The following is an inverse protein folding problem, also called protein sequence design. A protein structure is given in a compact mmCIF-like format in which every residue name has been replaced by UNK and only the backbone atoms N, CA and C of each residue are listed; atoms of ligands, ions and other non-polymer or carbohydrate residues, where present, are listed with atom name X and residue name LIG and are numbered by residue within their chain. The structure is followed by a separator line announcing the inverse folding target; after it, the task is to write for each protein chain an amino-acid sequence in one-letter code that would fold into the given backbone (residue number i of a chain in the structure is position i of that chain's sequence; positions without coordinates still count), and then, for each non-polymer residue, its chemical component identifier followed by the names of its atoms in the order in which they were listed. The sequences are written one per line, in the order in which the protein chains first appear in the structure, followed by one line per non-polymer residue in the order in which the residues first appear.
data_IF_248632582757
#
_entry.id   IF_248632582757
#
_cell.length_a   1.000
_cell.length_b   1.000
_cell.length_c   1.000
_cell.angle_alpha   90.00
_cell.angle_beta   90.00
_cell.angle_gamma   90.00
#
_symmetry.space_group_name_H-M   'P 1'
#
loop_
_entity.id
_entity.type
_entity.pdbx_description
1 polymer ?
#
# COMPACT_ATOMS: atom_id res chain seq x y z
N UNK A 1 47.56 -49.27 39.55
CA UNK A 1 46.93 -49.28 37.97
C UNK A 1 46.14 -48.12 38.76
N UNK A 2 45.94 -46.77 37.80
CA UNK A 2 44.81 -45.76 38.00
C UNK A 2 43.91 -46.03 36.84
N UNK A 3 42.73 -45.81 37.02
CA UNK A 3 41.97 -45.75 36.27
C UNK A 3 41.66 -44.12 35.80
N UNK A 4 41.53 -43.36 34.24
CA UNK A 4 41.18 -42.44 34.11
C UNK A 4 39.84 -42.56 33.53
N UNK A 5 38.86 -41.46 33.96
CA UNK A 5 37.61 -41.65 33.99
C UNK A 5 37.70 -40.24 33.29
N UNK A 6 37.40 -39.78 32.10
CA UNK A 6 36.57 -38.58 31.59
C UNK A 6 35.33 -39.43 30.78
N UNK A 7 33.95 -39.37 30.74
CA UNK A 7 33.48 -38.04 29.95
C UNK A 7 32.73 -37.16 30.75
N UNK A 8 31.83 -35.39 30.77
CA UNK A 8 31.54 -35.29 29.66
C UNK A 8 31.06 -34.10 29.60
N UNK A 9 31.19 -32.70 28.71
CA UNK A 9 31.06 -31.47 28.92
C UNK A 9 29.71 -31.82 28.57
N UNK A 10 28.57 -31.39 29.77
CA UNK A 10 26.84 -30.53 29.67
C UNK A 10 26.85 -29.95 28.10
N UNK A 11 26.66 -30.71 26.61
CA UNK A 11 26.10 -29.89 25.90
C UNK A 11 24.60 -28.68 26.29
N UNK A 12 25.61 -27.93 26.51
CA UNK A 12 23.88 -26.66 26.39
C UNK A 12 23.73 -25.77 25.63
N UNK A 13 23.62 -26.72 24.23
CA UNK A 13 23.86 -25.86 23.12
C UNK A 13 22.12 -25.95 21.77
N UNK A 14 21.76 -26.82 22.28
CA UNK A 14 20.57 -27.20 21.31
C UNK A 14 19.38 -26.13 21.74
N UNK A 15 19.46 -25.35 22.30
CA UNK A 15 18.30 -24.59 22.82
C UNK A 15 17.85 -23.20 22.12
N UNK A 16 19.74 -22.58 22.39
CA UNK A 16 19.80 -21.04 21.94
C UNK A 16 19.81 -20.75 19.95
N UNK A 17 19.81 -22.40 19.52
CA UNK A 17 19.78 -22.58 18.03
C UNK A 17 18.72 -22.60 18.05
N UNK A 18 17.47 -23.50 18.69
CA UNK A 18 16.27 -23.79 18.27
C UNK A 18 14.95 -22.57 18.54
N UNK A 19 15.81 -21.06 19.65
CA UNK A 19 14.92 -20.13 19.27
C UNK A 19 15.62 -18.71 18.50
N UNK A 20 16.99 -19.16 18.22
CA UNK A 20 17.63 -18.53 16.96
C UNK A 20 17.16 -18.98 15.56
N UNK A 21 16.68 -20.05 15.08
CA UNK A 21 16.02 -21.07 14.22
C UNK A 21 14.17 -20.31 14.53
N UNK A 22 13.93 -20.23 15.21
CA UNK A 22 12.39 -20.20 15.15
C UNK A 22 12.61 -18.30 15.22
N UNK A 23 13.28 -17.41 15.60
CA UNK A 23 13.24 -16.07 15.38
C UNK A 23 13.31 -15.73 13.54
N UNK A 24 14.45 -16.60 13.19
CA UNK A 24 14.54 -16.08 11.73
C UNK A 24 13.98 -16.98 10.96
N UNK A 25 12.89 -18.20 11.15
CA UNK A 25 11.57 -18.39 10.49
C UNK A 25 10.42 -17.58 10.80
N UNK A 26 10.26 -17.28 11.91
CA UNK A 26 9.13 -16.14 12.34
C UNK A 26 9.55 -14.63 11.50
N UNK A 27 10.66 -14.20 11.62
CA UNK A 27 11.84 -12.72 10.38
C UNK A 27 11.41 -13.09 9.02
N UNK A 28 11.76 -14.15 8.62
CA UNK A 28 11.24 -14.84 7.11
C UNK A 28 9.88 -15.15 6.63
N UNK A 29 9.09 -15.14 7.71
CA UNK A 29 7.78 -15.36 7.52
C UNK A 29 7.06 -14.30 7.23
N UNK A 30 7.54 -13.55 8.35
CA UNK A 30 6.87 -12.29 8.28
C UNK A 30 7.63 -10.89 7.38
N UNK A 31 8.84 -11.48 6.16
CA UNK A 31 9.16 -10.95 5.40
C UNK A 31 8.43 -10.66 4.22
N UNK A 32 7.76 -12.75 4.36
CA UNK A 32 7.07 -13.20 3.00
C UNK A 32 5.85 -12.92 3.22
N UNK A 33 5.15 -12.19 4.25
CA UNK A 33 3.94 -12.12 4.32
C UNK A 33 4.02 -10.61 4.18
N UNK A 34 4.95 -9.84 4.53
CA UNK A 34 5.45 -8.00 4.40
C UNK A 34 5.40 -7.79 3.32
N UNK A 35 6.15 -8.59 1.92
CA UNK A 35 6.19 -8.45 0.75
C UNK A 35 5.54 -9.46 -0.40
N UNK A 36 4.40 -10.00 -0.07
CA UNK A 36 2.95 -9.71 -0.34
C UNK A 36 1.83 -9.45 -0.03
N UNK A 37 1.75 -9.01 1.28
CA UNK A 37 0.81 -7.35 1.70
C UNK A 37 1.34 -6.49 1.13
N UNK A 38 2.31 -6.24 0.88
CA UNK A 38 3.32 -5.05 0.48
C UNK A 38 2.24 -4.32 -0.35
N UNK A 39 1.84 -2.93 0.34
CA UNK A 39 0.50 -2.21 -0.47
C UNK A 39 1.24 -1.22 -1.18
N UNK A 40 0.40 -1.77 -2.08
CA UNK A 40 0.51 -0.88 -3.33
C UNK A 40 0.86 0.77 -3.56
N UNK A 41 2.14 1.28 -3.74
CA UNK A 41 2.65 2.60 -3.34
C UNK A 41 1.02 3.59 -3.26
N UNK A 42 1.35 4.68 -2.76
CA UNK A 42 0.27 5.38 -2.69
C UNK A 42 -0.57 6.22 -4.07
N UNK A 43 -1.64 6.03 -4.37
CA UNK A 43 -1.75 6.90 -5.21
C UNK A 43 -1.34 7.75 -5.52
N UNK A 44 -0.70 8.28 -6.59
CA UNK A 44 -0.91 9.98 -6.74
C UNK A 44 -1.51 10.80 -6.66
N UNK A 45 -1.07 12.27 -5.82
CA UNK A 45 -1.98 13.51 -5.17
C UNK A 45 -2.67 13.60 -6.51
N UNK A 46 -3.21 14.79 -6.36
CA UNK A 46 -4.43 15.38 -7.11
C UNK A 46 -3.26 16.23 -8.10
N UNK A 47 -2.25 16.79 -7.71
CA UNK A 47 -1.26 17.58 -7.86
C UNK A 47 -0.30 17.08 -9.31
N UNK A 48 -0.22 15.64 -8.67
CA UNK A 48 0.74 14.80 -9.57
C UNK A 48 0.14 14.26 -10.52
N UNK A 49 -1.32 13.98 -10.63
CA UNK A 49 -2.25 13.80 -11.49
C UNK A 49 -2.30 15.01 -12.65
N UNK A 50 -2.98 16.06 -12.16
CA UNK A 50 -2.85 17.05 -12.98
C UNK A 50 -1.56 17.54 -13.91
N UNK A 51 -0.50 17.49 -13.09
CA UNK A 51 0.93 17.93 -13.91
C UNK A 51 0.74 16.48 -14.88
N UNK A 52 1.04 15.41 -14.57
CA UNK A 52 0.52 13.92 -15.49
C UNK A 52 -0.29 14.97 -17.24
N UNK A 53 -1.47 15.04 -16.32
CA UNK A 53 -2.69 15.46 -17.82
C UNK A 53 -2.17 16.79 -18.43
N UNK A 54 -1.63 17.21 -17.90
CA UNK A 54 -0.85 18.38 -18.67
C UNK A 54 0.01 18.69 -19.25
N UNK A 55 1.06 17.39 -19.11
CA UNK A 55 2.28 16.98 -19.61
C UNK A 55 1.92 16.24 -20.86
N UNK A 56 0.51 15.59 -21.23
CA UNK A 56 0.16 14.75 -21.88
C UNK A 56 -0.97 15.49 -23.07
N UNK A 57 -1.86 16.28 -22.31
CA UNK A 57 -2.42 17.33 -23.18
C UNK A 57 -1.39 18.00 -24.00
N UNK A 58 -0.49 18.75 -23.87
CA UNK A 58 0.39 19.33 -25.10
C UNK A 58 1.05 18.55 -26.40
N UNK A 59 0.28 17.14 -25.95
CA UNK A 59 0.79 16.11 -26.98
C UNK A 59 -0.80 15.31 -27.76
N UNK A 60 -1.82 15.91 -27.26
CA UNK A 60 -3.64 15.20 -27.28
C UNK A 60 -3.89 16.26 -28.22
N UNK A 61 -5.28 15.93 -29.19
CA UNK A 61 -6.24 16.68 -29.41
C UNK A 61 -6.68 17.51 -28.49
N UNK A 62 -7.05 18.95 -28.64
CA UNK A 62 -7.51 19.57 -27.81
C UNK A 62 -9.24 18.77 -27.07
N UNK A 63 -9.64 18.02 -27.59
CA UNK A 63 -10.75 17.58 -27.06
C UNK A 63 -11.10 16.29 -26.59
N UNK A 64 -9.83 15.87 -26.69
CA UNK A 64 -9.39 14.48 -25.30
C UNK A 64 -8.63 15.11 -24.56
N UNK A 65 -7.96 16.07 -24.53
CA UNK A 65 -7.36 16.91 -23.27
C UNK A 65 -8.80 17.46 -22.56
N UNK A 66 -9.55 17.93 -23.30
CA UNK A 66 -10.84 18.34 -22.23
C UNK A 66 -11.36 17.32 -21.70
N UNK A 67 -11.50 16.25 -22.07
CA UNK A 67 -11.86 15.06 -21.72
C UNK A 67 -11.23 14.49 -20.36
N UNK A 68 -9.63 14.18 -20.05
CA UNK A 68 -8.71 14.05 -19.48
C UNK A 68 -9.05 15.49 -18.27
N UNK A 69 -8.99 16.72 -18.66
CA UNK A 69 -9.54 17.38 -17.55
C UNK A 69 -10.91 17.68 -16.60
N UNK A 70 -11.51 17.39 -17.34
CA UNK A 70 -12.93 17.32 -16.79
C UNK A 70 -13.02 16.28 -16.15
N UNK A 71 -12.35 14.74 -16.93
CA UNK A 71 -12.40 13.49 -15.51
C UNK A 71 -11.74 13.86 -14.38
N UNK A 72 -10.42 14.52 -14.36
CA UNK A 72 -9.60 14.76 -13.14
C UNK A 72 -10.89 15.77 -12.20
N UNK A 73 -11.50 16.73 -12.89
CA UNK A 73 -12.62 17.87 -11.92
C UNK A 73 -13.29 17.12 -10.99
N UNK A 74 -14.18 16.01 -11.94
CA UNK A 74 -15.02 15.14 -11.10
C UNK A 74 -14.49 14.36 -10.00
N UNK A 75 -12.76 14.00 -10.53
CA UNK A 75 -12.26 13.21 -9.26
C UNK A 75 -11.79 13.84 -8.50
N UNK A 76 -11.88 15.02 -8.46
CA UNK A 76 -11.15 16.11 -6.93
C UNK A 76 -12.04 15.65 -5.73
N UNK A 77 -13.09 15.61 -5.45
CA UNK A 77 -14.17 14.98 -4.56
C UNK A 77 -13.53 14.04 -3.71
N UNK A 78 -13.47 13.18 -5.06
CA UNK A 78 -12.67 11.80 -4.29
C UNK A 78 -10.82 11.83 -3.74
N UNK A 79 -10.30 12.45 -4.27
CA UNK A 79 -9.08 12.93 -4.03
C UNK A 79 -9.03 13.45 -2.45
N UNK A 80 -10.04 14.36 -2.17
CA UNK A 80 -10.38 15.13 -1.28
C UNK A 80 -10.29 14.10 -0.18
N UNK A 81 -11.68 12.92 -0.20
CA UNK A 81 -12.11 11.67 0.45
C UNK A 81 -10.60 11.01 0.89
N UNK A 82 -9.73 10.51 0.41
CA UNK A 82 -8.75 10.12 0.24
C UNK A 82 -7.70 10.64 1.64
N UNK A 83 -7.93 11.60 0.92
CA UNK A 83 -6.88 13.02 2.61
C UNK A 83 -7.05 12.90 3.49
N UNK A 84 -8.60 13.44 3.35
CA UNK A 84 -9.18 13.36 4.90
C UNK A 84 -9.04 11.95 5.55
N UNK A 85 -9.57 10.90 5.08
CA UNK A 85 -9.05 9.50 5.59
C UNK A 85 -7.62 9.59 6.18
N UNK A 86 -6.86 9.79 5.37
CA UNK A 86 -5.33 9.56 5.14
C UNK A 86 -5.16 10.21 6.88
N UNK A 87 -5.55 11.51 6.54
CA UNK A 87 -5.75 12.73 8.09
C UNK A 87 -6.22 12.05 9.19
N UNK A 88 -7.09 11.18 9.07
CA UNK A 88 -8.31 10.66 10.14
C UNK A 88 -7.40 9.53 10.79
N UNK A 89 -6.83 8.68 9.89
CA UNK A 89 -5.96 7.11 10.09
C UNK A 89 -5.33 7.54 11.58
N UNK A 90 -4.42 8.70 11.54
CA UNK A 90 -2.95 8.84 12.48
C UNK A 90 -3.32 9.20 13.92
N UNK A 91 -4.36 9.67 14.02
CA UNK A 91 -5.25 10.29 15.08
C UNK A 91 -5.94 9.10 15.96
N UNK A 92 -6.83 8.38 14.93
CA UNK A 92 -7.27 7.34 15.37
C UNK A 92 -6.38 5.84 15.99
N UNK A 93 -5.38 5.58 15.28
CA UNK A 93 -4.25 4.69 15.33
C UNK A 93 -3.77 5.16 16.81
N UNK A 94 -3.25 6.54 16.98
CA UNK A 94 -2.93 6.77 18.53
C UNK A 94 -3.79 6.41 19.56
N UNK A 95 -5.12 6.67 19.07
CA UNK A 95 -5.93 6.12 20.16
C UNK A 95 -6.10 5.25 20.97
N UNK A 96 -6.06 4.03 19.70
CA UNK A 96 -6.15 2.75 20.00
C UNK A 96 -4.62 2.72 21.15
N UNK A 97 -4.03 2.58 20.41
CA UNK A 97 -2.77 2.56 21.01
C UNK A 97 -2.46 2.96 22.47
N UNK A 98 -3.22 4.32 22.64
CA UNK A 98 -3.34 5.13 24.00
C UNK A 98 -4.14 4.38 25.28
N UNK A 99 -5.33 3.74 24.39
CA UNK A 99 -6.08 3.15 25.03
C UNK A 99 -5.69 1.95 26.49
N UNK A 100 -6.62 2.52 27.54
CA UNK A 100 -6.04 1.55 28.88
C UNK A 100 -7.40 0.62 28.90
N UNK A 101 -7.69 -0.57 29.16
CA UNK A 101 -6.64 -1.58 28.66
C UNK A 101 -6.20 -1.95 27.64
N UNK A 102 -5.22 -2.21 26.84
CA UNK A 102 -4.77 -2.19 25.55
C UNK A 102 -5.85 -3.08 24.85
N UNK A 103 -6.27 -2.99 23.68
CA UNK A 103 -7.31 -3.55 23.04
C UNK A 103 -7.54 -3.96 21.58
N UNK A 104 -6.47 -5.36 21.58
CA UNK A 104 -6.11 -5.98 20.46
C UNK A 104 -6.78 -5.82 19.43
N UNK A 105 -7.88 -6.06 19.66
CA UNK A 105 -9.12 -6.67 18.73
C UNK A 105 -9.20 -5.18 18.41
N UNK A 106 -9.59 -4.12 19.09
CA UNK A 106 -10.18 -2.69 18.63
C UNK A 106 -8.30 -2.32 17.66
N UNK A 107 -7.65 -2.48 18.05
CA UNK A 107 -6.61 -2.09 16.96
C UNK A 107 -6.44 -2.51 15.19
N UNK A 108 -7.09 -4.30 15.69
CA UNK A 108 -6.86 -5.14 14.58
C UNK A 108 -8.17 -4.55 13.42
N UNK A 109 -9.55 -4.47 13.86
CA UNK A 109 -10.89 -4.08 13.34
C UNK A 109 -10.33 -2.32 13.12
N UNK A 110 -9.53 -1.26 13.32
CA UNK A 110 -9.26 -0.22 12.85
C UNK A 110 -8.18 -0.16 11.67
N UNK A 111 -7.54 -1.57 11.51
CA UNK A 111 -6.43 -1.24 10.70
C UNK A 111 -7.17 -2.50 9.70
N UNK A 112 -8.21 -3.54 9.60
CA UNK A 112 -8.82 -3.91 8.64
C UNK A 112 -9.90 -3.10 8.18
N UNK A 113 -10.68 -2.24 8.66
CA UNK A 113 -11.50 -1.44 8.96
C UNK A 113 -10.54 -0.19 7.62
N UNK A 114 -9.44 0.01 7.84
CA UNK A 114 -9.04 1.36 7.02
C UNK A 114 -8.45 0.45 5.85
N UNK A 115 -7.60 -0.82 5.41
CA UNK A 115 -7.47 -1.54 4.59
C UNK A 115 -9.04 -1.97 3.61
N UNK A 116 -10.23 -2.43 3.91
CA UNK A 116 -11.08 -2.51 2.82
C UNK A 116 -11.22 -1.39 2.23
N UNK A 117 -11.62 0.03 3.03
CA UNK A 117 -11.78 1.36 2.40
C UNK A 117 -10.92 1.66 1.77
N UNK A 118 -9.49 1.09 1.85
CA UNK A 118 -8.41 1.45 0.37
C UNK A 118 -8.69 0.75 -0.71
N UNK A 119 -9.35 -0.10 -0.35
CA UNK A 119 -9.46 -1.16 -1.68
C UNK A 119 -10.69 -0.92 -2.32
N UNK A 120 -11.55 -0.24 -1.62
CA UNK A 120 -12.71 0.00 -2.40
C UNK A 120 -12.66 1.47 -2.93
N UNK A 121 -11.60 2.59 -2.26
CA UNK A 121 -11.57 4.03 -2.76
C UNK A 121 -11.04 3.62 -4.15
N UNK A 122 -9.95 2.68 -4.36
CA UNK A 122 -8.73 2.56 -5.23
C UNK A 122 -9.51 1.67 -6.20
N UNK A 123 -11.05 0.72 -5.99
CA UNK A 123 -11.72 0.07 -6.65
C UNK A 123 -12.54 1.49 -8.12
N UNK A 124 -12.76 2.23 -6.61
CA UNK A 124 -13.69 3.93 -7.66
C UNK A 124 -12.75 4.42 -8.99
N UNK A 125 -11.38 4.31 -8.71
CA UNK A 125 -10.04 4.87 -9.54
C UNK A 125 -10.08 4.69 -10.70
N UNK A 126 -9.74 2.88 -10.36
CA UNK A 126 -9.42 2.15 -11.78
C UNK A 126 -11.00 2.09 -12.65
N UNK A 127 -12.08 2.27 -11.92
CA UNK A 127 -13.36 2.12 -12.57
C UNK A 127 -13.17 3.18 -13.82
N UNK A 128 -13.04 4.47 -12.97
CA UNK A 128 -13.09 5.75 -13.34
C UNK A 128 -11.92 6.02 -14.68
N UNK A 129 -10.92 5.32 -14.30
CA UNK A 129 -9.63 5.59 -15.79
C UNK A 129 -10.43 4.63 -16.61
N UNK A 130 -10.66 3.33 -16.58
CA UNK A 130 -11.51 2.92 -17.27
C UNK A 130 -12.50 3.90 -18.22
N UNK A 131 -13.43 3.93 -17.58
CA UNK A 131 -14.16 4.63 -18.35
C UNK A 131 -13.45 5.93 -19.02
N UNK A 132 -12.70 6.77 -18.42
CA UNK A 132 -11.92 7.65 -19.00
C UNK A 132 -11.42 7.32 -20.45
N UNK A 133 -10.63 6.46 -20.14
CA UNK A 133 -10.30 5.76 -21.35
C UNK A 133 -10.56 5.26 -22.45
N UNK A 134 -12.10 4.61 -21.86
CA UNK A 134 -13.09 4.56 -22.77
C UNK A 134 -13.48 5.42 -23.81
N UNK A 135 -13.62 6.33 -23.66
CA UNK A 135 -14.05 7.73 -24.05
C UNK A 135 -12.63 8.54 -24.99
N UNK A 136 -11.49 8.02 -25.08
CA UNK A 136 -10.79 9.34 -25.65
C UNK A 136 -10.22 8.35 -26.91
N UNK A 137 -9.70 9.12 -27.90
CA UNK A 137 -9.74 8.62 -28.83
C UNK A 137 -8.75 7.51 -28.99
N UNK A 138 -8.69 6.28 -30.34
CA UNK A 138 -7.45 5.87 -30.31
C UNK A 138 -6.00 5.93 -30.29
N UNK A 139 -5.89 7.22 -30.87
CA UNK A 139 -4.87 7.97 -31.02
C UNK A 139 -4.07 8.09 -29.47
N UNK A 140 -5.48 9.21 -28.64
CA UNK A 140 -5.04 9.25 -27.89
C UNK A 140 -4.94 7.95 -26.53
N UNK A 141 -5.36 7.08 -27.16
CA UNK A 141 -4.88 6.10 -25.83
C UNK A 141 -3.28 5.51 -26.44
N UNK A 142 -3.14 5.14 -27.57
CA UNK A 142 -1.72 5.26 -28.03
C UNK A 142 -0.95 6.10 -27.34
N UNK A 143 -0.82 7.23 -27.59
CA UNK A 143 -0.10 8.61 -26.66
C UNK A 143 -0.09 8.28 -25.29
N UNK A 144 -0.90 8.01 -24.24
CA UNK A 144 -1.10 7.55 -23.47
C UNK A 144 -0.11 6.47 -22.93
N UNK A 145 -0.27 5.34 -23.87
CA UNK A 145 0.71 4.27 -23.30
C UNK A 145 2.07 4.35 -23.76
N UNK A 146 2.69 5.36 -24.77
CA UNK A 146 4.35 5.85 -24.87
C UNK A 146 4.60 7.11 -23.52
N UNK A 147 3.61 7.64 -22.57
CA UNK A 147 3.65 8.64 -21.93
C UNK A 147 4.12 7.46 -20.43
N UNK A 148 5.18 7.42 -20.25
CA UNK A 148 6.12 7.19 -19.31
C UNK A 148 4.77 7.75 -17.90
N UNK A 149 3.61 6.89 -17.15
CA UNK A 149 3.31 6.70 -16.01
C UNK A 149 3.88 6.43 -14.86
N UNK A 150 4.15 7.96 -13.78
CA UNK A 150 5.36 7.82 -12.75
C UNK A 150 5.12 7.11 -11.66
#
# INVERSE_FOLDING_TARGET
MIPTATPTARRRWPWFLLVGSLAVNMLAGGFAVAHMLRPPPPPPGPEAVAHFIDGVSKHLPAADAAILRNALDEARPLFARMDEKRAAFGPRLRAELAAKPFDQERLKALIDANRVEDERLRGEIDDRVVTTLGRLSPEARHRLSESRVP
#
